data_IF_176718192387
#
_entry.id   IF_176718192387
#
_cell.length_a   1.000
_cell.length_b   1.000
_cell.length_c   1.000
_cell.angle_alpha   90.00
_cell.angle_beta   90.00
_cell.angle_gamma   90.00
#
_symmetry.space_group_name_H-M   'P 1'
#
loop_
_entity.id
_entity.type
_entity.pdbx_description
1 polymer ?
#
# COMPACT_ATOMS: atom_id res chain seq x y z
N UNK A 1 43.23 11.04 13.61
CA UNK A 1 41.93 10.44 12.41
C UNK A 1 40.50 10.88 12.85
N UNK A 2 40.16 11.52 11.47
CA UNK A 2 38.76 11.85 11.63
C UNK A 2 37.90 11.01 12.64
N UNK A 3 37.23 11.04 13.56
CA UNK A 3 36.13 10.36 14.03
C UNK A 3 35.54 9.61 12.89
N UNK A 4 34.77 8.58 13.03
CA UNK A 4 34.13 7.94 12.60
C UNK A 4 32.32 7.31 13.23
N UNK A 5 31.76 7.97 12.36
CA UNK A 5 30.37 7.84 13.30
C UNK A 5 29.25 6.71 12.75
N UNK A 6 28.06 6.02 13.23
CA UNK A 6 27.26 4.87 13.11
C UNK A 6 26.07 5.92 13.43
N UNK A 7 24.72 6.13 13.06
CA UNK A 7 23.99 5.73 12.85
C UNK A 7 22.94 5.18 13.89
N UNK A 8 22.09 5.53 14.89
CA UNK A 8 21.52 4.46 15.49
C UNK A 8 19.98 4.56 15.34
N UNK A 9 19.02 4.17 14.61
CA UNK A 9 17.23 4.24 14.70
C UNK A 9 16.55 3.41 14.81
N UNK A 10 15.48 3.41 15.81
CA UNK A 10 14.42 2.89 16.16
C UNK A 10 12.87 4.18 15.90
N UNK A 11 12.31 3.18 15.70
CA UNK A 11 10.81 3.90 14.52
C UNK A 11 9.55 3.50 16.05
N UNK A 12 8.32 4.33 16.03
CA UNK A 12 7.22 4.18 16.67
C UNK A 12 6.11 4.09 15.22
N UNK A 13 5.73 3.36 14.84
CA UNK A 13 4.79 3.08 13.61
C UNK A 13 3.18 3.53 14.34
N UNK A 14 1.95 4.01 14.23
CA UNK A 14 1.11 4.17 14.30
C UNK A 14 0.07 4.17 13.03
N UNK A 15 -0.31 2.56 13.40
CA UNK A 15 -1.55 2.55 12.27
C UNK A 15 -3.20 2.40 12.57
N UNK A 16 -3.88 3.43 11.79
CA UNK A 16 -4.89 3.01 11.87
C UNK A 16 -5.78 2.21 11.50
N UNK A 17 -6.47 1.59 12.37
CA UNK A 17 -7.04 -0.37 11.77
C UNK A 17 -8.19 -0.02 11.09
N UNK A 18 -8.48 -0.51 9.88
CA UNK A 18 -9.87 -0.53 8.61
C UNK A 18 -10.98 -1.26 9.20
N UNK A 19 -11.05 -0.85 10.71
CA UNK A 19 -12.52 -1.65 11.62
C UNK A 19 -13.43 -0.67 10.67
N UNK A 20 -15.13 -1.46 11.22
CA UNK A 20 -16.17 0.02 10.65
C UNK A 20 -16.59 0.47 11.68
N UNK A 21 -16.09 0.57 12.94
CA UNK A 21 -16.82 1.34 14.61
C UNK A 21 -15.53 1.91 14.96
N UNK A 22 -15.19 2.59 15.82
CA UNK A 22 -14.29 2.90 16.83
C UNK A 22 -13.86 1.74 17.67
N UNK A 23 -12.79 1.78 18.32
CA UNK A 23 -12.56 1.15 19.18
C UNK A 23 -13.30 0.92 20.37
N UNK A 24 -13.73 1.78 20.84
CA UNK A 24 -14.56 1.85 22.14
C UNK A 24 -16.41 1.99 22.09
N UNK A 25 -16.82 2.56 20.97
CA UNK A 25 -17.99 2.47 20.73
C UNK A 25 -18.39 2.33 19.22
N UNK A 26 -19.44 2.20 18.73
CA UNK A 26 -20.44 2.08 17.68
C UNK A 26 -20.57 3.13 16.55
N UNK A 27 -19.27 4.20 16.69
CA UNK A 27 -19.28 5.27 15.99
C UNK A 27 -18.71 5.32 14.37
N UNK A 28 -18.66 5.44 13.17
CA UNK A 28 -17.94 5.07 11.90
C UNK A 28 -16.54 5.30 12.48
N UNK A 29 -15.61 4.67 11.77
CA UNK A 29 -14.45 5.45 11.31
C UNK A 29 -13.95 5.80 10.19
N UNK A 30 -15.05 5.83 9.07
CA UNK A 30 -14.55 6.80 8.11
C UNK A 30 -13.96 7.79 7.78
N UNK A 31 -13.18 7.87 6.80
CA UNK A 31 -12.52 9.34 6.86
C UNK A 31 -13.43 10.15 5.99
N UNK A 32 -13.12 11.44 6.11
CA UNK A 32 -13.66 12.83 4.94
C UNK A 32 -15.05 13.21 5.39
N UNK A 33 -15.70 13.05 6.89
CA UNK A 33 -17.22 12.98 7.48
C UNK A 33 -17.29 14.52 7.63
N UNK A 34 -18.16 15.12 7.47
CA UNK A 34 -18.04 16.83 8.37
C UNK A 34 -17.75 16.71 9.86
N UNK A 35 -17.17 17.64 10.44
CA UNK A 35 -16.96 17.32 11.42
C UNK A 35 -17.69 17.39 12.48
N UNK A 36 -17.24 16.57 13.69
CA UNK A 36 -18.22 16.17 14.39
C UNK A 36 -19.44 15.50 13.92
N UNK A 37 -19.21 14.44 13.28
CA UNK A 37 -20.75 13.76 12.95
C UNK A 37 -20.51 12.53 13.19
N UNK A 38 -19.67 11.75 13.19
CA UNK A 38 -19.08 10.68 14.06
C UNK A 38 -18.57 10.54 15.07
N UNK A 39 -19.44 10.93 16.14
CA UNK A 39 -19.35 11.52 17.20
C UNK A 39 -20.62 10.73 18.40
N UNK A 40 -20.24 10.34 19.63
CA UNK A 40 -21.34 9.55 20.43
C UNK A 40 -20.64 10.17 21.73
N UNK A 41 -21.61 9.87 23.01
CA UNK A 41 -20.84 10.35 24.51
C UNK A 41 -19.95 9.33 24.97
N UNK A 42 -19.92 8.35 24.54
CA UNK A 42 -18.34 7.48 24.61
C UNK A 42 -17.09 8.27 23.99
N UNK A 43 -17.08 8.31 22.75
CA UNK A 43 -16.01 9.01 22.46
C UNK A 43 -15.59 10.31 22.44
N UNK A 44 -16.77 11.08 23.29
CA UNK A 44 -16.55 12.52 23.54
C UNK A 44 -16.66 12.73 24.96
N UNK A 45 -16.58 11.48 25.73
CA UNK A 45 -16.18 11.74 27.30
C UNK A 45 -17.12 11.65 27.96
N UNK A 46 -18.98 11.95 27.52
CA UNK A 46 -19.83 12.84 28.66
C UNK A 46 -19.64 11.62 29.59
N UNK A 47 -20.39 12.47 30.94
CA UNK A 47 -20.03 12.09 32.32
C UNK A 47 -21.27 10.58 32.40
N UNK A 48 -20.78 9.38 32.75
CA UNK A 48 -21.51 8.38 32.69
C UNK A 48 -21.52 7.35 31.62
N UNK A 49 -20.65 7.59 30.24
CA UNK A 49 -20.44 6.93 29.89
C UNK A 49 -18.95 6.12 30.09
N UNK A 50 -19.77 4.29 29.21
CA UNK A 50 -17.99 3.48 29.75
C UNK A 50 -17.89 3.39 28.10
N UNK A 51 -16.25 2.49 27.77
CA UNK A 51 -15.79 1.65 26.55
C UNK A 51 -16.56 0.54 26.44
N UNK A 52 -16.59 0.06 24.92
CA UNK A 52 -16.58 -1.06 25.04
C UNK A 52 -16.18 -1.75 23.97
N UNK A 53 -15.12 -2.85 24.63
CA UNK A 53 -13.52 -2.81 23.48
C UNK A 53 -14.34 -3.68 22.12
N UNK A 54 -13.85 -3.04 20.78
CA UNK A 54 -14.26 -3.69 19.58
C UNK A 54 -13.38 -5.04 19.38
N UNK A 55 -14.19 -5.67 18.99
CA UNK A 55 -13.50 -7.47 18.95
C UNK A 55 -12.69 -7.55 17.75
N UNK A 56 -13.15 -6.85 16.48
CA UNK A 56 -11.88 -6.76 15.61
C UNK A 56 -10.90 -6.09 16.04
N UNK A 57 -10.71 -5.07 16.74
CA UNK A 57 -9.42 -4.32 16.81
C UNK A 57 -8.21 -5.44 17.50
N UNK A 58 -8.78 -6.38 18.23
CA UNK A 58 -8.14 -7.41 18.94
C UNK A 58 -7.41 -8.29 17.80
N UNK A 59 -8.68 -8.50 16.59
CA UNK A 59 -8.35 -9.71 15.88
C UNK A 59 -6.95 -8.92 15.13
N UNK A 60 -7.51 -7.76 14.40
CA UNK A 60 -6.46 -6.84 13.55
C UNK A 60 -4.76 -7.07 14.36
N UNK A 61 -4.86 -6.62 15.85
CA UNK A 61 -3.38 -6.50 16.15
C UNK A 61 -3.06 -7.69 16.92
N UNK A 62 -3.59 -8.61 16.65
CA UNK A 62 -2.89 -10.31 16.98
C UNK A 62 -2.82 -10.64 15.76
N UNK A 63 -3.58 -10.51 14.26
CA UNK A 63 -3.05 -11.07 13.38
C UNK A 63 -1.65 -10.12 12.67
N UNK A 64 -1.71 -8.23 13.28
CA UNK A 64 -0.28 -7.98 12.33
C UNK A 64 0.87 -8.66 13.41
N UNK A 65 0.89 -8.97 14.59
CA UNK A 65 1.75 -9.65 15.55
C UNK A 65 1.87 -10.82 14.77
N UNK A 66 1.17 -11.77 14.46
CA UNK A 66 1.53 -12.76 13.97
C UNK A 66 2.32 -12.74 12.89
N UNK A 67 1.66 -12.04 12.02
CA UNK A 67 2.46 -11.89 10.38
C UNK A 67 3.79 -11.08 10.87
N UNK A 68 4.41 -10.47 11.55
CA UNK A 68 5.28 -10.39 12.47
C UNK A 68 6.46 -10.86 13.27
N UNK A 69 5.85 -11.98 13.21
CA UNK A 69 6.76 -12.73 14.34
C UNK A 69 6.67 -13.02 15.71
N UNK A 70 5.86 -11.49 16.16
CA UNK A 70 5.77 -11.37 17.51
C UNK A 70 5.02 -12.59 18.29
N UNK A 71 5.71 -12.54 19.66
CA UNK A 71 4.65 -13.42 20.90
C UNK A 71 3.43 -12.96 21.17
N UNK A 72 2.14 -13.41 21.48
CA UNK A 72 0.70 -12.37 21.33
C UNK A 72 0.84 -13.08 23.19
N UNK A 73 0.55 -11.38 23.98
CA UNK A 73 0.11 -11.79 24.96
C UNK A 73 -1.32 -12.41 25.37
N UNK A 74 -1.15 -13.52 25.49
CA UNK A 74 -2.69 -13.93 25.94
C UNK A 74 -3.82 -13.34 26.68
N UNK A 75 -2.90 -12.98 28.00
CA UNK A 75 -3.95 -11.71 28.91
C UNK A 75 -3.15 -10.63 29.41
N UNK A 76 -3.78 -9.86 28.34
CA UNK A 76 -3.44 -8.48 28.10
C UNK A 76 -4.46 -7.49 28.67
N UNK A 77 -4.41 -6.39 28.70
CA UNK A 77 -5.12 -4.74 29.67
C UNK A 77 -4.55 -3.80 28.94
N UNK A 78 -6.03 -2.72 29.21
CA UNK A 78 -5.13 -1.34 29.10
C UNK A 78 -4.92 -0.53 29.87
N UNK A 79 -4.42 0.56 29.59
CA UNK A 79 -3.55 0.68 31.21
C UNK A 79 -4.56 2.75 30.02
N UNK A 80 -4.78 3.85 31.49
CA UNK A 80 -4.83 5.27 31.16
C UNK A 80 -3.31 5.71 31.05
N UNK A 81 -3.24 6.68 29.75
CA UNK A 81 -2.20 7.46 29.48
C UNK A 81 -2.65 9.04 30.04
N UNK A 82 -1.99 9.52 31.23
CA UNK A 82 -2.82 10.68 31.42
C UNK A 82 -1.97 11.75 30.78
N UNK A 83 -2.95 12.79 29.97
CA UNK A 83 -2.22 13.89 29.60
C UNK A 83 -3.41 15.15 29.27
N UNK A 84 -3.04 16.63 29.41
CA UNK A 84 -4.10 17.20 29.43
C UNK A 84 -4.15 17.95 27.48
N UNK A 85 -4.89 17.52 27.05
CA UNK A 85 -4.57 17.90 25.64
C UNK A 85 -6.21 18.32 25.18
N UNK A 86 -6.61 19.89 23.99
CA UNK A 86 -8.09 19.73 23.48
C UNK A 86 -8.74 18.40 22.79
N UNK A 87 -7.68 17.92 22.10
CA UNK A 87 -8.22 16.71 21.28
C UNK A 87 -8.51 15.44 22.15
N UNK A 88 -8.02 15.37 23.15
CA UNK A 88 -7.76 14.56 23.90
C UNK A 88 -9.39 14.29 24.77
N UNK A 89 -10.65 14.41 25.29
CA UNK A 89 -11.91 14.74 25.58
C UNK A 89 -12.01 14.42 27.13
N UNK A 90 -11.13 12.88 27.31
CA UNK A 90 -11.25 12.27 28.74
C UNK A 90 -9.88 12.94 29.25
N UNK A 91 -9.00 13.52 28.32
CA UNK A 91 -7.98 14.03 29.40
C UNK A 91 -6.58 12.94 29.79
N UNK A 92 -7.11 11.60 29.45
CA UNK A 92 -6.13 10.42 29.20
C UNK A 92 -6.55 9.55 27.93
N UNK A 93 -5.30 8.97 27.55
CA UNK A 93 -5.70 8.30 26.09
C UNK A 93 -5.59 6.38 27.02
N UNK A 94 -6.83 5.56 25.83
CA UNK A 94 -6.80 4.54 26.52
C UNK A 94 -5.79 3.63 25.95
N UNK A 95 -4.19 3.30 26.08
CA UNK A 95 -3.53 2.82 25.44
C UNK A 95 -2.82 1.37 26.06
N UNK A 96 -2.00 0.81 25.74
CA UNK A 96 -1.40 -0.38 26.82
C UNK A 96 0.28 0.04 27.11
N UNK A 97 0.32 -0.14 28.18
CA UNK A 97 2.12 -0.20 28.73
C UNK A 97 2.79 -1.00 29.34
N UNK A 98 2.21 -1.93 30.18
CA UNK A 98 2.03 -2.73 31.08
C UNK A 98 2.02 -4.48 30.17
N UNK A 99 1.04 -4.14 29.53
CA UNK A 99 0.86 -5.95 29.04
C UNK A 99 0.62 -5.81 27.54
N UNK A 100 1.12 -5.04 26.58
CA UNK A 100 0.84 -4.95 25.39
C UNK A 100 0.37 -6.48 24.80
N UNK A 101 -0.24 -6.05 23.49
CA UNK A 101 -0.60 -7.36 22.75
C UNK A 101 0.24 -8.14 22.45
N UNK A 102 1.14 -7.50 21.57
CA UNK A 102 2.69 -8.47 21.38
C UNK A 102 3.95 -7.76 21.57
N UNK A 103 4.45 -8.42 21.31
CA UNK A 103 6.17 -8.13 22.24
C UNK A 103 7.32 -9.30 21.23
N UNK A 104 8.21 -9.07 21.26
CA UNK A 104 9.62 -9.35 20.56
C UNK A 104 9.33 -10.01 19.41
N UNK A 105 8.75 -9.06 18.11
CA UNK A 105 9.04 -9.56 17.27
C UNK A 105 9.63 -9.66 16.01
N UNK A 106 9.71 -9.80 14.90
CA UNK A 106 10.50 -8.92 13.48
C UNK A 106 9.97 -8.87 12.44
N UNK A 107 10.72 -8.28 11.55
CA UNK A 107 10.59 -7.50 10.25
C UNK A 107 11.76 -8.44 9.70
N UNK A 108 12.02 -8.75 8.14
CA UNK A 108 13.33 -9.42 7.79
C UNK A 108 13.21 -8.18 6.52
N UNK A 109 14.27 -7.17 6.61
CA UNK A 109 14.16 -6.52 5.55
C UNK A 109 15.21 -6.82 4.87
N UNK A 110 15.54 -6.38 2.99
CA UNK A 110 16.54 -6.78 2.37
C UNK A 110 17.54 -5.59 2.32
N UNK A 111 18.62 -5.93 2.49
CA UNK A 111 19.91 -5.05 2.51
C UNK A 111 21.04 -5.50 1.26
N UNK A 112 21.89 -4.22 0.72
CA UNK A 112 22.94 -4.60 -0.05
C UNK A 112 23.93 -5.47 0.73
N UNK A 113 23.97 -5.76 2.01
CA UNK A 113 24.87 -6.92 2.75
C UNK A 113 23.55 -8.34 2.69
N UNK A 114 22.73 -8.44 2.17
CA UNK A 114 21.52 -9.33 2.75
C UNK A 114 20.82 -9.19 3.46
N UNK A 115 20.04 -10.21 3.62
CA UNK A 115 18.80 -10.16 4.52
C UNK A 115 18.78 -9.58 6.20
N UNK A 116 18.12 -8.37 6.49
CA UNK A 116 18.58 -8.32 7.64
C UNK A 116 17.36 -8.04 8.78
N UNK A 117 17.22 -8.58 10.32
CA UNK A 117 16.24 -9.04 11.33
C UNK A 117 16.14 -7.35 11.80
N UNK A 118 15.44 -6.80 11.59
CA UNK A 118 14.64 -5.42 12.51
C UNK A 118 13.80 -6.42 13.70
N UNK A 119 14.36 -5.77 14.61
CA UNK A 119 13.22 -5.96 15.81
C UNK A 119 12.00 -5.07 15.69
N UNK A 120 11.26 -6.21 16.49
CA UNK A 120 10.36 -5.34 16.97
C UNK A 120 10.01 -5.67 18.48
N UNK A 121 10.04 -4.62 19.56
CA UNK A 121 9.91 -4.15 20.63
C UNK A 121 8.30 -4.97 21.60
N UNK A 122 7.80 -4.25 21.15
CA UNK A 122 6.12 -4.58 21.28
C UNK A 122 4.97 -4.04 19.92
N UNK A 123 4.02 -4.53 20.42
CA UNK A 123 2.96 -3.67 19.90
C UNK A 123 1.58 -3.57 20.40
N UNK A 124 0.83 -2.24 20.64
CA UNK A 124 0.10 -2.34 21.53
C UNK A 124 -1.32 -1.59 20.80
N UNK A 125 -2.62 -1.74 21.76
CA UNK A 125 -3.65 -1.03 20.91
C UNK A 125 -3.55 0.00 21.60
N UNK A 126 -4.24 0.93 21.09
CA UNK A 126 -4.77 2.25 21.80
C UNK A 126 -5.60 3.16 20.47
N UNK A 127 -6.46 4.11 21.49
CA UNK A 127 -7.27 5.03 20.75
C UNK A 127 -6.57 6.10 20.00
N UNK A 128 -6.96 6.79 18.72
CA UNK A 128 -6.48 8.27 18.03
C UNK A 128 -7.15 9.33 19.08
N UNK A 129 -6.39 10.37 18.82
CA UNK A 129 -6.77 11.44 19.56
C UNK A 129 -7.93 12.24 18.25
N UNK A 130 -8.47 13.15 18.85
CA UNK A 130 -9.18 14.49 17.59
C UNK A 130 -8.40 15.49 16.78
N UNK A 131 -8.78 15.79 16.70
CA UNK A 131 -7.75 16.86 14.75
C UNK A 131 -8.02 18.23 15.70
N UNK A 132 -7.19 19.01 15.92
CA UNK A 132 -7.41 20.49 16.10
C UNK A 132 -6.78 21.12 14.75
N UNK A 133 -7.34 21.76 14.23
CA UNK A 133 -7.61 23.22 13.51
C UNK A 133 -7.73 24.48 14.29
N UNK A 134 -6.06 25.31 13.48
CA UNK A 134 -5.69 26.36 14.02
C UNK A 134 -6.89 26.95 12.75
N UNK A 135 -6.97 28.00 13.60
CA UNK A 135 -7.70 29.18 12.77
C UNK A 135 -6.59 30.14 12.48
N UNK A 136 -5.91 30.89 11.11
CA UNK A 136 -5.28 31.95 10.42
C UNK A 136 -5.64 33.06 11.18
N UNK A 137 -7.03 32.92 11.30
CA UNK A 137 -7.23 34.60 11.45
C UNK A 137 -7.92 34.98 12.77
N UNK A 138 -8.31 33.90 13.56
CA UNK A 138 -8.90 34.01 14.72
C UNK A 138 -8.12 33.38 16.27
N UNK A 139 -7.92 34.16 16.85
CA UNK A 139 -7.20 33.19 18.04
C UNK A 139 -7.71 32.22 18.64
N UNK A 140 -8.05 31.33 17.85
CA UNK A 140 -8.76 30.10 17.98
C UNK A 140 -8.40 28.73 17.83
N UNK A 141 -8.48 27.74 18.39
CA UNK A 141 -8.50 26.18 17.77
C UNK A 141 -9.91 25.88 17.48
N UNK A 142 -10.00 24.99 16.04
CA UNK A 142 -11.54 24.53 16.32
C UNK A 142 -10.89 22.75 16.78
N UNK A 143 -11.68 22.00 16.93
CA UNK A 143 -12.03 20.45 17.36
C UNK A 143 -12.82 19.96 16.81
N UNK A 144 -12.37 18.70 16.18
CA UNK A 144 -13.12 17.82 15.50
C UNK A 144 -13.05 16.15 15.72
N UNK A 145 -13.85 15.66 16.56
CA UNK A 145 -13.60 14.62 17.21
C UNK A 145 -14.13 13.38 16.52
N UNK A 146 -14.36 13.71 14.84
CA UNK A 146 -14.65 12.35 14.26
C UNK A 146 -12.88 11.19 14.34
N UNK A 147 -11.93 11.62 14.24
CA UNK A 147 -11.22 10.88 14.68
C UNK A 147 -10.96 9.90 16.56
N UNK A 148 -11.61 10.81 17.08
CA UNK A 148 -11.60 10.54 18.63
C UNK A 148 -11.81 9.28 18.58
N UNK A 149 -10.66 8.13 19.00
CA UNK A 149 -11.39 6.62 19.36
C UNK A 149 -11.27 5.75 18.06
N UNK A 150 -10.49 6.36 16.71
CA UNK A 150 -10.22 5.73 15.79
C UNK A 150 -9.60 4.34 16.47
N UNK A 151 -9.60 3.15 16.01
CA UNK A 151 -8.48 2.15 16.22
C UNK A 151 -7.22 2.27 15.88
N UNK A 152 -6.10 2.29 16.89
CA UNK A 152 -4.66 2.35 16.54
C UNK A 152 -3.95 1.52 16.69
N UNK A 153 -2.91 0.52 16.23
CA UNK A 153 -1.76 0.07 16.96
C UNK A 153 -0.90 0.98 16.61
N UNK A 154 0.19 0.81 18.14
CA UNK A 154 1.76 1.68 17.89
C UNK A 154 2.55 0.49 17.70
N UNK A 155 3.52 0.22 16.52
CA UNK A 155 4.38 -0.92 16.80
C UNK A 155 5.74 0.05 16.86
N UNK A 156 6.65 -0.80 17.65
CA UNK A 156 7.73 -0.12 18.55
C UNK A 156 9.05 -1.21 17.77
N UNK A 157 9.96 -0.40 17.04
CA UNK A 157 10.61 -1.05 16.77
C UNK A 157 12.09 -1.20 17.34
N UNK A 158 13.02 -1.92 17.68
CA UNK A 158 13.74 -1.95 18.54
C UNK A 158 15.23 -1.28 17.54
N UNK A 159 16.54 -0.20 18.24
CA UNK A 159 17.26 0.45 17.83
C UNK A 159 18.01 -0.19 16.34
N UNK A 160 17.82 -1.08 15.31
CA UNK A 160 18.71 -1.33 14.95
C UNK A 160 18.78 -1.13 13.78
N UNK A 161 18.22 -0.63 12.95
CA UNK A 161 18.60 0.53 11.52
C UNK A 161 19.61 1.16 11.81
N UNK A 162 20.37 1.45 10.47
CA UNK A 162 21.26 2.22 10.58
C UNK A 162 21.83 3.49 9.68
N UNK A 163 20.73 3.17 8.57
CA UNK A 163 20.31 4.71 7.51
C UNK A 163 19.32 4.82 6.97
N UNK A 164 18.73 5.59 6.02
CA UNK A 164 17.45 5.79 5.59
C UNK A 164 16.71 4.34 5.06
N UNK A 165 17.89 3.86 4.24
CA UNK A 165 17.52 3.04 3.27
C UNK A 165 16.42 1.61 4.32
N UNK A 166 17.58 1.55 5.04
CA UNK A 166 17.26 0.56 5.74
C UNK A 166 15.41 0.90 6.14
N UNK A 167 15.60 1.86 7.11
CA UNK A 167 14.17 2.54 7.53
C UNK A 167 13.04 2.30 6.67
N UNK A 168 13.32 2.93 5.20
CA UNK A 168 12.27 2.95 4.09
C UNK A 168 11.70 1.13 3.62
N UNK A 169 13.12 1.00 3.76
CA UNK A 169 12.73 -0.82 3.41
C UNK A 169 11.97 -1.34 4.86
N UNK A 170 12.12 -1.11 5.73
CA UNK A 170 11.16 -1.74 7.20
C UNK A 170 9.99 -1.29 7.06
N UNK A 171 9.56 0.05 6.35
CA UNK A 171 8.37 0.58 6.87
C UNK A 171 7.57 0.10 5.12
N UNK A 172 7.69 -0.18 3.85
CA UNK A 172 7.53 -0.54 3.20
C UNK A 172 7.18 -1.83 3.27
N UNK A 173 7.87 -2.87 3.70
CA UNK A 173 8.06 -4.25 4.29
C UNK A 173 6.67 -4.33 5.40
N UNK A 174 6.46 -3.78 6.38
CA UNK A 174 5.73 -3.08 7.31
C UNK A 174 4.17 -3.15 7.13
N UNK A 175 4.14 -2.25 6.19
CA UNK A 175 2.97 -1.37 5.05
C UNK A 175 2.24 -2.60 4.35
N UNK A 176 3.03 -3.35 3.91
CA UNK A 176 2.58 -4.38 2.59
C UNK A 176 2.46 -5.42 3.82
N UNK A 177 2.61 -6.23 4.92
CA UNK A 177 2.28 -6.86 5.30
C UNK A 177 1.04 -6.07 6.29
N UNK A 178 0.72 -5.40 6.33
CA UNK A 178 -0.93 -5.00 7.43
C UNK A 178 -1.87 -4.63 6.00
N UNK A 179 -1.68 -4.21 4.94
CA UNK A 179 -2.20 -4.37 3.84
C UNK A 179 -2.70 -5.52 3.14
N UNK A 180 -1.87 -6.33 3.17
CA UNK A 180 -1.96 -7.89 2.43
C UNK A 180 -3.26 -8.43 4.01
N UNK A 181 -2.70 -8.76 5.14
CA UNK A 181 -3.72 -8.73 6.37
C UNK A 181 -5.55 -8.02 6.33
N UNK A 182 -5.27 -6.94 5.79
CA UNK A 182 -6.46 -6.30 5.57
C UNK A 182 -6.83 -5.01 6.67
N UNK A 183 -5.77 -5.17 7.31
CA UNK A 183 -5.33 -4.68 8.95
C UNK A 183 -5.51 -3.06 8.75
N UNK A 184 -5.15 -2.54 7.42
CA UNK A 184 -5.11 -0.94 7.61
C UNK A 184 -4.76 -0.79 5.52
N UNK A 185 -5.55 0.26 5.38
CA UNK A 185 -4.93 0.89 4.04
C UNK A 185 -3.32 1.38 3.83
N UNK A 186 -3.27 1.84 4.95
CA UNK A 186 -1.46 2.94 5.21
C UNK A 186 -1.14 3.81 4.53
N UNK A 187 -2.30 4.37 4.73
CA UNK A 187 -2.31 5.94 3.95
C UNK A 187 -1.44 6.89 4.50
N UNK A 188 -0.49 7.19 4.17
CA UNK A 188 0.69 8.40 4.82
C UNK A 188 -0.28 9.84 4.89
N UNK A 189 -0.30 10.13 3.43
CA UNK A 189 -0.49 11.82 3.02
C UNK A 189 -2.72 11.75 4.13
N UNK A 190 -3.43 10.53 4.08
CA UNK A 190 -4.44 10.67 4.65
C UNK A 190 -4.43 10.21 6.73
N UNK A 191 -3.10 10.03 6.82
CA UNK A 191 -2.80 9.65 8.34
C UNK A 191 -3.14 8.89 9.03
N UNK A 192 -3.43 7.51 8.47
CA UNK A 192 -3.62 5.89 8.61
C UNK A 192 -2.52 5.23 8.64
N UNK A 193 -1.37 5.50 8.55
CA UNK A 193 0.15 5.00 8.61
C UNK A 193 0.90 6.53 9.09
N UNK A 194 1.43 6.61 10.28
CA UNK A 194 2.61 7.35 10.87
C UNK A 194 3.68 7.19 11.14
N UNK A 195 4.62 7.42 10.97
CA UNK A 195 6.29 7.25 11.53
C UNK A 195 6.83 8.35 12.41
N UNK A 196 7.18 8.02 13.56
CA UNK A 196 8.41 8.76 14.55
C UNK A 196 9.59 8.56 14.21
N UNK A 197 10.37 9.04 14.14
CA UNK A 197 11.87 8.57 14.20
C UNK A 197 12.91 8.73 15.24
N UNK A 198 13.38 7.71 16.28
CA UNK A 198 14.14 7.89 17.26
C UNK A 198 15.07 7.94 16.69
N UNK A 199 16.15 8.70 16.57
CA UNK A 199 17.64 8.56 16.15
C UNK A 199 18.56 8.92 16.68
N UNK A 200 20.12 8.21 17.32
CA UNK A 200 20.96 8.70 17.72
C UNK A 200 22.31 8.24 17.25
N UNK A 201 23.01 9.42 17.30
CA UNK A 201 24.64 8.95 16.48
C UNK A 201 25.95 8.68 17.47
N UNK A 202 26.66 7.36 17.48
CA UNK A 202 27.50 7.04 18.06
C UNK A 202 28.86 7.23 17.38
N UNK A 203 29.89 6.56 17.98
CA UNK A 203 31.65 6.56 17.54
C UNK A 203 31.28 5.41 17.08
N UNK A 204 31.78 5.03 16.00
CA UNK A 204 32.10 3.49 15.45
C UNK A 204 32.73 2.68 16.60
N UNK A 205 32.41 1.44 16.76
CA UNK A 205 32.71 0.58 17.74
C UNK A 205 32.31 0.77 19.12
N UNK A 206 31.40 1.71 19.52
CA UNK A 206 31.25 2.10 21.03
C UNK A 206 29.89 1.40 21.21
N UNK A 207 29.75 0.58 22.46
CA UNK A 207 28.81 -0.10 22.47
C UNK A 207 27.87 0.98 23.85
N UNK A 208 28.13 2.39 23.84
CA UNK A 208 27.53 2.82 24.29
C UNK A 208 26.66 3.77 23.66
N UNK A 209 25.04 3.89 23.13
CA UNK A 209 24.31 4.82 22.73
C UNK A 209 24.35 6.05 22.44
N UNK A 210 24.49 6.82 21.79
CA UNK A 210 24.58 8.72 21.62
C UNK A 210 23.23 8.71 22.52
N UNK A 211 23.06 10.14 22.25
CA UNK A 211 22.00 10.87 22.67
C UNK A 211 20.74 11.11 22.03
N UNK A 212 19.11 10.64 22.22
CA UNK A 212 18.41 9.82 21.32
C UNK A 212 17.59 11.68 20.84
N UNK A 213 17.42 11.98 19.65
CA UNK A 213 16.49 12.77 19.53
C UNK A 213 15.30 12.07 18.46
N UNK A 214 13.82 12.59 19.24
CA UNK A 214 12.39 12.66 18.29
C UNK A 214 12.69 12.83 16.71
N UNK A 215 12.06 12.49 15.62
CA UNK A 215 11.60 13.45 14.83
C UNK A 215 10.39 13.01 14.64
N UNK A 216 9.24 14.18 14.21
CA UNK A 216 7.84 14.02 13.80
C UNK A 216 7.55 15.01 12.79
N UNK A 217 6.11 15.03 12.42
CA UNK A 217 5.83 15.30 11.16
C UNK A 217 6.26 14.78 10.01
N UNK A 218 6.69 13.72 9.82
CA UNK A 218 7.01 12.88 8.59
C UNK A 218 6.18 12.47 7.75
N UNK A 219 5.55 12.80 6.60
CA UNK A 219 3.97 12.67 5.76
C UNK A 219 4.67 11.85 4.45
N UNK A 220 5.86 11.47 4.19
CA UNK A 220 6.16 10.49 3.19
C UNK A 220 8.06 9.86 3.03
N UNK A 221 7.91 8.82 2.52
CA UNK A 221 9.40 7.90 2.80
C UNK A 221 10.19 9.00 2.34
N UNK A 222 10.09 9.70 1.33
CA UNK A 222 11.00 10.39 0.65
C UNK A 222 11.70 11.43 2.01
N UNK A 223 10.46 12.56 2.61
CA UNK A 223 10.63 13.51 3.97
C UNK A 223 11.12 12.79 5.30
N UNK A 224 10.77 11.05 5.47
CA UNK A 224 11.23 10.69 6.56
C UNK A 224 13.16 10.34 6.02
N UNK A 225 13.36 10.12 4.73
CA UNK A 225 14.87 9.57 4.53
C UNK A 225 15.31 10.76 4.70
N UNK A 226 15.06 12.57 4.35
CA UNK A 226 15.45 13.88 4.44
C UNK A 226 15.76 13.98 5.79
N UNK A 227 14.81 13.86 6.55
CA UNK A 227 14.84 14.54 7.89
C UNK A 227 15.87 12.99 8.78
N UNK A 228 16.13 11.83 8.29
CA UNK A 228 17.04 11.22 9.04
C UNK A 228 18.22 11.88 8.60
N UNK A 229 18.57 11.97 7.22
CA UNK A 229 20.35 12.79 6.93
C UNK A 229 20.40 13.73 7.21
N UNK A 230 19.34 14.82 7.27
CA UNK A 230 19.80 15.83 7.84
C UNK A 230 19.53 16.17 9.83
N UNK A 231 19.08 15.35 9.96
CA UNK A 231 19.30 14.81 11.67
C UNK A 231 20.71 14.44 12.06
N UNK A 232 20.89 13.49 10.94
CA UNK A 232 22.29 12.72 11.38
C UNK A 232 23.12 13.88 10.82
N UNK A 233 23.34 14.60 10.09
CA UNK A 233 24.66 15.72 10.12
C UNK A 233 24.25 16.46 10.94
N UNK A 234 23.57 16.97 11.33
CA UNK A 234 22.99 17.80 12.91
C UNK A 234 23.95 17.22 13.60
N UNK A 235 23.95 16.31 14.30
CA UNK A 235 24.30 15.37 15.48
C UNK A 235 25.49 15.02 15.41
N UNK A 236 26.43 14.75 14.59
CA UNK A 236 27.76 14.67 13.71
C UNK A 236 28.44 16.12 14.03
N UNK A 237 27.77 17.03 13.94
CA UNK A 237 28.37 18.39 14.08
C UNK A 237 28.33 18.77 15.19
N UNK A 238 27.25 18.70 15.71
CA UNK A 238 27.59 18.94 17.42
C UNK A 238 28.34 18.63 18.05
N UNK A 239 28.89 17.26 17.68
CA UNK A 239 29.73 16.39 18.31
C UNK A 239 31.17 16.94 18.22
N UNK A 240 31.47 16.72 16.80
CA UNK A 240 32.95 17.40 16.33
C UNK A 240 33.28 18.79 17.03
N UNK A 241 32.16 19.67 17.31
CA UNK A 241 32.30 21.30 17.75
C UNK A 241 32.59 20.84 19.24
N UNK A 242 32.71 19.49 19.84
CA UNK A 242 32.69 19.09 21.39
C UNK A 242 31.22 19.49 21.90
N UNK A 243 30.53 19.54 21.46
CA UNK A 243 28.77 19.86 22.15
C UNK A 243 27.74 18.92 22.27
N UNK A 244 27.38 18.73 23.41
CA UNK A 244 26.12 17.42 23.46
C UNK A 244 24.79 17.76 22.65
N UNK A 245 24.51 16.30 22.16
CA UNK A 245 23.26 16.70 21.57
C UNK A 245 22.27 16.50 23.20
N UNK A 246 21.22 17.23 22.63
CA UNK A 246 19.97 17.38 23.79
C UNK A 246 18.85 16.35 23.22
N UNK A 247 18.30 15.87 24.23
CA UNK A 247 17.69 14.70 23.93
C UNK A 247 15.67 15.83 24.35
N UNK A 248 15.39 15.75 22.46
CA UNK A 248 14.14 16.14 22.48
C UNK A 248 13.23 15.77 21.56
N UNK A 249 12.09 16.66 21.24
CA UNK A 249 11.75 16.25 20.34
C UNK A 249 11.64 17.32 19.31
N UNK A 250 11.72 17.03 18.02
CA UNK A 250 11.79 17.96 16.81
C UNK A 250 10.96 17.50 15.65
N UNK A 251 10.44 18.54 15.24
CA UNK A 251 9.89 18.45 13.56
C UNK A 251 10.66 18.92 12.45
N UNK A 252 10.71 17.96 11.76
CA UNK A 252 11.34 18.57 9.68
C UNK A 252 10.69 19.78 9.61
N UNK A 253 11.11 20.14 8.84
CA UNK A 253 10.73 21.37 7.68
C UNK A 253 11.63 21.04 6.38
N UNK A 254 10.85 20.37 5.76
CA UNK A 254 11.43 19.59 4.34
C UNK A 254 11.85 21.22 3.44
N UNK A 255 11.10 21.96 3.62
CA UNK A 255 11.25 23.10 2.85
C UNK A 255 12.39 24.03 2.93
N UNK A 256 12.89 23.51 3.81
CA UNK A 256 14.26 24.42 4.83
C UNK A 256 15.14 23.47 5.08
N UNK A 257 14.43 21.95 4.70
CA UNK A 257 15.84 20.91 4.95
C UNK A 257 16.55 20.86 6.44
N UNK A 258 15.87 21.19 7.30
CA UNK A 258 16.43 21.29 8.96
C UNK A 258 14.79 20.79 9.39
N UNK A 259 15.82 20.82 11.19
CA UNK A 259 14.84 20.30 12.03
C UNK A 259 15.33 21.76 12.84
N UNK A 260 13.53 21.61 13.91
CA UNK A 260 12.99 22.72 14.57
C UNK A 260 12.98 22.00 16.39
N UNK A 261 13.34 22.19 17.70
CA UNK A 261 13.35 22.00 18.51
C UNK A 261 12.02 21.68 18.59
N UNK A 262 11.18 21.31 19.45
CA UNK A 262 9.37 21.36 20.04
C UNK A 262 9.10 21.72 21.27
N UNK A 263 9.91 20.73 21.81
CA UNK A 263 9.85 20.37 23.45
C UNK A 263 11.36 19.64 23.76
N UNK A 264 12.00 19.98 25.16
CA UNK A 264 12.99 19.65 25.70
C UNK A 264 12.65 18.28 26.86
N UNK A 265 13.30 17.60 27.03
CA UNK A 265 13.18 16.53 28.00
C UNK A 265 12.72 16.88 29.51
N UNK A 266 13.03 18.28 29.54
CA UNK A 266 12.82 18.88 31.19
C UNK A 266 11.42 19.48 30.85
N UNK A 267 10.37 19.53 30.02
CA UNK A 267 9.13 19.34 29.59
C UNK A 267 8.13 18.32 29.46
N UNK A 268 9.02 16.51 29.78
CA UNK A 268 8.69 15.88 29.85
C UNK A 268 7.59 15.65 30.56
N UNK A 269 6.27 15.05 30.57
CA UNK A 269 5.08 15.16 30.93
C UNK A 269 5.45 13.31 32.12
N UNK A 270 4.68 13.41 33.16
CA UNK A 270 4.98 11.96 33.63
C UNK A 270 3.15 11.83 33.13
N UNK A 271 3.19 10.42 32.39
CA UNK A 271 1.84 9.99 32.00
C UNK A 271 1.38 9.46 33.55
N UNK A 272 1.70 9.43 34.39
CA UNK A 272 0.90 8.53 35.22
C UNK A 272 0.30 7.61 34.92
N UNK A 273 0.23 6.42 34.17
CA UNK A 273 0.31 5.39 33.71
C UNK A 273 -0.45 4.38 34.82
N UNK A 274 -2.01 3.94 34.91
CA UNK A 274 -2.46 2.95 35.67
C UNK A 274 -3.07 1.71 34.99
N UNK A 275 -3.32 0.86 35.60
CA UNK A 275 -4.73 0.08 34.72
C UNK A 275 -5.72 0.74 34.53
N UNK A 276 -6.47 1.08 33.10
CA UNK A 276 -8.19 1.21 32.66
C UNK A 276 -8.95 0.18 33.92
N UNK A 277 -9.63 0.81 34.24
CA UNK A 277 -10.61 0.50 35.53
C UNK A 277 -12.17 -0.03 34.64
N UNK A 278 -12.03 1.00 33.37
CA UNK A 278 -13.82 0.41 32.95
C UNK A 278 -13.82 -0.65 31.60
N UNK A 279 -12.56 -0.93 31.75
CA UNK A 279 -12.08 -2.29 30.86
C UNK A 279 -11.61 -3.76 30.95
N UNK A 280 -12.29 -4.63 31.24
CA UNK A 280 -12.04 -6.07 31.34
C UNK A 280 -10.49 -6.93 30.73
N UNK A 281 -9.65 -7.20 31.31
CA UNK A 281 -8.52 -7.86 31.13
C UNK A 281 -9.24 -9.07 29.74
N UNK A 282 -8.52 -8.80 28.45
CA UNK A 282 -8.27 -9.58 27.43
C UNK A 282 -7.77 -10.64 27.55
N UNK A 283 -8.78 -11.59 27.60
CA UNK A 283 -8.00 -13.20 27.44
C UNK A 283 -8.46 -13.51 25.85
N UNK A 284 -7.07 -13.88 25.34
CA UNK A 284 -7.23 -14.10 23.71
C UNK A 284 -6.62 -15.95 23.96
N UNK A 285 -7.90 -17.01 23.92
CA UNK A 285 -7.90 -18.20 24.13
C UNK A 285 -6.93 -18.91 23.09
N UNK A 286 -6.17 -20.22 23.14
CA UNK A 286 -5.61 -20.90 22.27
C UNK A 286 -6.61 -21.12 21.37
N UNK A 287 -7.64 -21.34 21.40
CA UNK A 287 -8.98 -21.91 20.06
C UNK A 287 -8.81 -20.35 19.25
N UNK A 288 -8.91 -19.33 19.77
CA UNK A 288 -9.21 -18.01 19.35
C UNK A 288 -7.52 -17.86 18.63
N UNK A 289 -6.58 -17.52 19.10
CA UNK A 289 -5.95 -17.22 18.51
C UNK A 289 -4.93 -18.38 17.21
N UNK A 290 -5.59 -19.62 17.40
CA UNK A 290 -5.79 -20.19 16.40
C UNK A 290 -6.56 -20.38 15.39
N UNK A 291 -8.07 -19.55 15.63
CA UNK A 291 -9.40 -18.82 14.34
C UNK A 291 -8.20 -17.81 13.93
N UNK A 292 -7.87 -17.13 14.39
CA UNK A 292 -6.88 -15.85 13.90
C UNK A 292 -5.40 -16.40 13.14
N UNK A 293 -4.96 -16.85 13.24
CA UNK A 293 -3.97 -17.70 12.45
C UNK A 293 -4.29 -18.33 11.21
N UNK A 294 -5.46 -19.26 10.93
CA UNK A 294 -6.18 -19.95 10.33
C UNK A 294 -6.50 -19.07 8.91
N UNK A 295 -6.70 -17.44 9.34
CA UNK A 295 -7.83 -16.45 8.54
C UNK A 295 -6.60 -16.02 7.85
N UNK A 296 -5.62 -16.11 8.10
CA UNK A 296 -4.05 -14.99 7.61
C UNK A 296 -4.13 -15.65 5.84
N UNK A 297 -4.39 -14.02 5.35
CA UNK A 297 -4.08 -14.31 4.12
C UNK A 297 -2.72 -14.93 3.72
N UNK A 298 -2.26 -15.38 2.34
CA UNK A 298 -0.70 -15.50 2.19
C UNK A 298 -0.24 -14.16 2.19
N UNK A 299 0.72 -13.96 3.06
CA UNK A 299 1.86 -12.77 2.28
C UNK A 299 2.47 -12.49 0.91
N UNK A 300 2.61 -11.30 0.70
CA UNK A 300 3.38 -10.98 -0.46
C UNK A 300 4.83 -12.06 -1.13
N UNK A 301 5.33 -12.20 0.26
CA UNK A 301 7.00 -13.01 0.28
C UNK A 301 6.48 -14.97 -0.44
N UNK A 302 5.21 -14.87 0.45
CA UNK A 302 5.01 -16.28 -0.40
C UNK A 302 4.39 -16.42 -1.47
N UNK A 303 3.60 -15.44 -1.69
CA UNK A 303 3.13 -15.18 -3.10
C UNK A 303 4.11 -15.39 -4.09
N UNK A 304 5.13 -14.19 -4.04
CA UNK A 304 6.25 -13.81 -5.15
C UNK A 304 7.11 -15.42 -5.23
N UNK A 305 7.47 -16.36 -4.39
CA UNK A 305 7.44 -17.47 -4.15
C UNK A 305 6.74 -18.27 -5.44
N UNK A 306 5.79 -18.07 -5.23
CA UNK A 306 4.55 -19.11 -5.62
C UNK A 306 4.32 -19.00 -7.02
N UNK A 307 4.28 -17.64 -7.40
CA UNK A 307 3.57 -17.13 -8.78
C UNK A 307 5.01 -17.24 -9.75
N UNK A 308 6.50 -17.37 -9.27
CA UNK A 308 7.61 -18.05 -10.18
C UNK A 308 7.54 -19.58 -10.32
N UNK A 309 7.36 -19.74 -9.55
CA UNK A 309 7.40 -21.38 -9.20
C UNK A 309 6.48 -22.14 -9.60
N UNK A 310 5.01 -22.00 -9.40
CA UNK A 310 3.69 -22.72 -9.81
C UNK A 310 3.25 -21.69 -10.89
N UNK A 311 3.33 -20.61 -11.72
CA UNK A 311 2.92 -19.90 -12.76
C UNK A 311 3.87 -19.60 -13.59
N UNK A 312 5.02 -19.85 -13.35
CA UNK A 312 5.67 -19.80 -14.26
C UNK A 312 6.60 -17.82 -15.13
N UNK A 313 5.84 -17.12 -13.91
CA UNK A 313 6.19 -15.55 -13.59
C UNK A 313 7.00 -14.85 -13.84
N UNK A 314 7.68 -13.97 -14.61
CA UNK A 314 9.10 -13.33 -14.73
C UNK A 314 9.53 -12.49 -13.28
N UNK A 315 10.02 -12.55 -13.03
CA UNK A 315 10.37 -12.18 -11.20
C UNK A 315 9.90 -11.07 -11.24
N UNK A 316 10.35 -9.56 -12.02
CA UNK A 316 9.64 -8.46 -12.26
C UNK A 316 8.29 -8.25 -12.55
N UNK A 317 7.65 -9.14 -13.42
CA UNK A 317 5.87 -8.79 -13.32
C UNK A 317 5.66 -9.73 -12.29
N UNK A 318 5.90 -10.91 -11.60
CA UNK A 318 5.49 -11.25 -10.35
C UNK A 318 6.05 -10.04 -9.05
N UNK A 319 6.83 -9.63 -8.34
CA UNK A 319 7.38 -8.51 -7.73
C UNK A 319 5.98 -6.95 -7.65
N UNK A 320 5.77 -6.82 -9.45
CA UNK A 320 5.24 -5.46 -9.53
C UNK A 320 3.38 -6.01 -9.24
N UNK A 321 3.01 -7.26 -9.47
CA UNK A 321 1.20 -7.99 -9.61
C UNK A 321 1.37 -7.74 -7.94
N UNK A 322 2.89 -8.18 -6.88
CA UNK A 322 2.12 -8.64 -5.81
C UNK A 322 2.49 -7.38 -5.43
N UNK A 323 2.95 -6.09 -5.57
CA UNK A 323 3.11 -4.47 -5.07
C UNK A 323 2.17 -4.09 -4.36
N UNK A 324 0.37 -4.82 -4.69
CA UNK A 324 -0.51 -4.22 -4.37
C UNK A 324 -1.10 -5.96 -4.11
N UNK A 325 -1.94 -5.54 -2.98
CA UNK A 325 -2.51 -6.67 -2.87
C UNK A 325 -4.14 -6.94 -3.94
N UNK A 326 -4.70 -5.85 -3.94
CA UNK A 326 -5.96 -5.98 -5.48
C UNK A 326 -5.24 -6.29 -6.59
N UNK A 327 -4.17 -6.05 -6.90
CA UNK A 327 -3.61 -6.52 -7.87
C UNK A 327 -3.24 -7.93 -8.07
N UNK A 328 -2.69 -8.33 -6.88
CA UNK A 328 -2.63 -10.00 -6.48
C UNK A 328 -3.80 -10.75 -7.03
N UNK A 329 -4.55 -10.16 -5.91
CA UNK A 329 -6.26 -11.03 -6.10
C UNK A 329 -6.91 -10.86 -7.53
N UNK A 330 -6.50 -10.21 -8.44
CA UNK A 330 -7.33 -10.13 -9.70
C UNK A 330 -6.42 -10.70 -10.55
N UNK A 331 -4.80 -10.91 -10.20
CA UNK A 331 -4.68 -11.92 -10.80
C UNK A 331 -4.87 -13.85 -9.94
N UNK A 332 -4.92 -13.75 -9.36
CA UNK A 332 -5.10 -15.35 -8.69
C UNK A 332 -6.68 -15.37 -9.30
N UNK A 333 -7.83 -14.55 -8.96
CA UNK A 333 -8.85 -15.13 -9.97
C UNK A 333 -9.06 -15.11 -10.99
N UNK A 334 -8.39 -14.07 -11.35
CA UNK A 334 -8.86 -14.12 -13.28
C UNK A 334 -8.08 -15.41 -13.81
N UNK A 335 -6.89 -15.89 -13.33
CA UNK A 335 -5.91 -16.93 -13.59
C UNK A 335 -7.00 -18.29 -12.91
N UNK A 336 -7.28 -18.33 -12.10
CA UNK A 336 -8.29 -19.55 -11.56
C UNK A 336 -9.48 -19.62 -12.38
N UNK A 337 -10.00 -19.08 -13.28
CA UNK A 337 -11.34 -18.85 -14.34
C UNK A 337 -10.58 -19.33 -15.35
N UNK A 338 -9.71 -18.27 -16.24
CA UNK A 338 -9.00 -18.54 -17.58
C UNK A 338 -7.98 -19.79 -17.56
N UNK A 339 -7.20 -20.24 -16.47
CA UNK A 339 -5.98 -21.45 -16.68
C UNK A 339 -4.83 -20.32 -17.19
N UNK A 340 -4.78 -19.16 -17.39
CA UNK A 340 -3.58 -18.85 -18.47
C UNK A 340 -2.83 -17.55 -17.71
N UNK A 341 -2.04 -17.85 -16.86
CA UNK A 341 -1.80 -16.99 -15.70
C UNK A 341 -0.75 -15.94 -16.53
N UNK A 342 0.44 -16.65 -17.66
CA UNK A 342 1.32 -15.72 -18.29
C UNK A 342 0.44 -14.16 -19.38
N UNK A 343 -0.71 -14.80 -19.41
CA UNK A 343 -1.50 -13.91 -20.69
C UNK A 343 -2.02 -12.98 -19.71
N UNK A 344 -2.74 -13.22 -18.34
CA UNK A 344 -2.97 -12.70 -17.21
C UNK A 344 -2.18 -11.28 -16.63
N UNK A 345 -0.87 -12.04 -16.76
CA UNK A 345 0.42 -11.58 -16.25
C UNK A 345 0.27 -10.17 -16.77
N UNK A 346 0.05 -10.33 -18.35
CA UNK A 346 0.65 -9.43 -19.55
C UNK A 346 -0.68 -8.70 -19.48
N UNK A 347 -1.68 -8.39 -19.28
CA UNK A 347 -3.01 -7.77 -19.13
C UNK A 347 -2.48 -6.78 -17.99
N UNK A 348 -2.39 -7.06 -16.86
CA UNK A 348 -2.43 -6.67 -15.65
C UNK A 348 -0.34 -5.60 -15.58
N UNK A 349 0.12 -6.23 -16.38
CA UNK A 349 1.16 -5.52 -16.33
C UNK A 349 1.64 -4.11 -17.40
N UNK A 350 0.85 -4.48 -18.73
CA UNK A 350 0.40 -3.78 -20.15
C UNK A 350 -0.27 -2.37 -20.11
N UNK A 351 -2.02 -3.26 -20.40
CA UNK A 351 -2.96 -2.19 -20.12
C UNK A 351 -3.56 -1.71 -19.01
N UNK A 352 -3.37 -2.73 -17.90
CA UNK A 352 -3.68 -2.24 -16.75
C UNK A 352 -2.99 -1.07 -16.31
N UNK A 353 -1.35 -1.15 -16.22
CA UNK A 353 -0.83 -0.44 -15.24
C UNK A 353 -0.99 0.64 -16.66
N UNK A 354 -0.73 1.00 -17.60
CA UNK A 354 -1.17 2.26 -18.70
C UNK A 354 -2.34 2.94 -18.28
N UNK A 355 -3.48 2.56 -17.93
CA UNK A 355 -5.05 3.02 -17.85
C UNK A 355 -5.08 3.38 -16.67
N UNK A 356 -4.00 2.50 -15.24
CA UNK A 356 -3.88 3.45 -13.98
C UNK A 356 -3.38 4.11 -14.38
N UNK A 357 -2.05 4.85 -14.93
CA UNK A 357 -1.59 5.88 -15.20
C UNK A 357 -2.25 6.90 -15.93
N UNK A 358 -3.09 6.44 -16.78
CA UNK A 358 -3.75 7.72 -17.94
C UNK A 358 -4.91 8.32 -16.71
N UNK A 359 -5.32 7.75 -16.04
CA UNK A 359 -6.34 7.84 -15.14
C UNK A 359 -5.99 8.59 -13.93
N UNK A 360 -4.55 8.38 -13.47
CA UNK A 360 -4.08 8.64 -11.99
C UNK A 360 -4.57 7.91 -11.51
N UNK A 361 -5.18 6.87 -11.56
CA UNK A 361 -5.52 5.53 -10.26
C UNK A 361 -4.34 4.57 -9.39
N UNK A 362 -4.66 4.17 -8.49
CA UNK A 362 -3.61 3.10 -7.57
C UNK A 362 -4.37 1.95 -7.49
N UNK A 363 -3.47 0.95 -7.70
CA UNK A 363 -4.20 -0.45 -7.83
C UNK A 363 -5.61 -0.77 -6.59
N UNK A 364 -5.81 0.12 -5.83
CA UNK A 364 -6.97 0.04 -4.65
C UNK A 364 -8.28 0.51 -5.18
N UNK A 365 -8.31 1.68 -6.45
CA UNK A 365 -9.59 2.01 -7.40
C UNK A 365 -10.01 1.27 -8.00
N UNK A 366 -9.09 -0.21 -8.71
CA UNK A 366 -9.16 -1.14 -9.29
C UNK A 366 -11.15 -2.02 -9.12
N UNK A 367 -11.49 -1.51 -10.17
CA UNK A 367 -13.40 -1.63 -9.63
C UNK A 367 -13.73 -3.19 -10.77
N UNK A 368 -12.68 -3.12 -11.80
CA UNK A 368 -13.14 -4.37 -13.07
C UNK A 368 -13.20 -5.69 -12.03
N UNK A 369 -14.03 -6.61 -12.88
CA UNK A 369 -13.77 -7.89 -12.42
C UNK A 369 -13.38 -9.21 -12.70
N UNK A 370 -12.77 -9.73 -12.26
CA UNK A 370 -11.70 -11.08 -12.32
C UNK A 370 -12.43 -11.89 -14.14
N UNK A 371 -14.05 -11.76 -14.01
CA UNK A 371 -14.66 -12.77 -14.66
C UNK A 371 -14.83 -12.08 -15.65
N UNK A 372 -14.63 -11.12 -16.47
CA UNK A 372 -15.02 -9.80 -17.53
C UNK A 372 -13.40 -9.89 -17.90
N UNK A 373 -12.09 -10.15 -17.29
CA UNK A 373 -11.14 -9.62 -17.78
C UNK A 373 -10.42 -11.36 -18.55
N UNK A 374 -11.29 -12.34 -17.80
CA UNK A 374 -10.83 -13.79 -17.85
C UNK A 374 -11.74 -14.18 -19.23
N UNK A 375 -12.88 -13.96 -19.75
CA UNK A 375 -13.88 -13.64 -20.88
C UNK A 375 -13.25 -13.02 -22.12
N UNK A 376 -12.75 -11.70 -21.65
CA UNK A 376 -11.81 -11.32 -22.77
C UNK A 376 -10.22 -11.60 -23.24
N UNK A 377 -9.88 -12.24 -22.26
CA UNK A 377 -8.81 -13.03 -22.78
C UNK A 377 -9.41 -14.30 -23.38
N UNK A 378 -10.39 -14.95 -23.18
CA UNK A 378 -10.40 -16.17 -23.66
C UNK A 378 -11.23 -15.95 -25.48
N UNK A 379 -11.70 -14.71 -25.37
CA UNK A 379 -12.04 -14.18 -26.57
C UNK A 379 -11.25 -13.71 -28.05
N UNK A 380 -10.19 -13.04 -27.01
CA UNK A 380 -8.76 -12.83 -27.81
C UNK A 380 -7.86 -14.11 -28.25
N UNK A 381 -7.88 -14.79 -27.10
CA UNK A 381 -7.21 -16.47 -27.64
C UNK A 381 -8.14 -17.58 -28.25
N UNK A 382 -9.10 -17.38 -28.53
CA UNK A 382 -10.18 -17.75 -29.47
C UNK A 382 -9.94 -17.53 -31.04
N UNK A 383 -9.53 -16.29 -30.96
CA UNK A 383 -9.34 -15.22 -31.76
C UNK A 383 -10.65 -15.06 -32.59
N UNK A 384 -11.60 -14.97 -31.88
CA UNK A 384 -13.03 -14.16 -31.75
C UNK A 384 -13.14 -13.18 -31.50
N UNK A 385 -12.20 -12.42 -31.64
CA UNK A 385 -11.44 -10.32 -31.22
C UNK A 385 -10.17 -10.81 -31.68
N UNK A 386 -9.35 -9.64 -32.69
CA UNK A 386 -8.04 -9.49 -32.31
C UNK A 386 -7.50 -8.45 -31.23
N UNK A 387 -6.20 -8.69 -31.52
CA UNK A 387 -5.95 -7.72 -30.03
C UNK A 387 -5.55 -6.23 -29.91
N UNK A 388 -6.15 -5.98 -31.68
CA UNK A 388 -6.64 -4.12 -31.18
C UNK A 388 -8.00 -4.09 -30.33
N UNK A 389 -9.34 -4.78 -31.01
CA UNK A 389 -10.25 -4.84 -30.35
C UNK A 389 -10.46 -5.40 -29.23
N UNK A 390 -9.97 -6.38 -28.13
CA UNK A 390 -9.25 -6.51 -27.17
C UNK A 390 -8.98 -5.53 -26.36
N UNK A 391 -7.88 -4.48 -26.66
CA UNK A 391 -7.55 -3.18 -26.32
C UNK A 391 -8.44 -2.96 -25.98
N UNK A 392 -9.87 -2.01 -26.97
CA UNK A 392 -10.42 -1.28 -26.55
C UNK A 392 -11.59 -2.08 -25.96
N UNK A 393 -12.06 -3.76 -26.20
CA UNK A 393 -13.09 -3.89 -25.05
C UNK A 393 -12.67 -3.77 -23.93
N UNK A 394 -10.76 -3.92 -23.36
CA UNK A 394 -10.65 -4.16 -22.54
C UNK A 394 -10.56 -2.65 -21.47
N UNK A 395 -10.23 -1.26 -22.45
CA UNK A 395 -10.83 0.37 -21.56
C UNK A 395 -12.26 0.21 -21.54
N UNK A 396 -12.86 -0.50 -21.83
CA UNK A 396 -14.58 -0.45 -21.39
C UNK A 396 -14.59 -1.12 -20.50
N UNK A 397 -14.04 -2.21 -19.86
CA UNK A 397 -13.97 -3.38 -18.90
C UNK A 397 -13.45 -2.36 -17.47
N UNK A 398 -12.10 -1.70 -17.93
CA UNK A 398 -11.45 -0.64 -17.06
C UNK A 398 -12.28 0.44 -16.72
N UNK A 399 -13.01 1.09 -17.41
CA UNK A 399 -13.67 2.04 -16.76
C UNK A 399 -15.49 1.63 -16.32
N UNK A 400 -15.76 0.80 -16.62
CA UNK A 400 -17.36 0.69 -16.41
C UNK A 400 -17.66 -0.82 -16.11
N UNK A 401 -16.70 -2.02 -15.86
CA UNK A 401 -16.76 -3.66 -15.65
C UNK A 401 -17.89 -3.73 -16.66
N UNK A 402 -17.82 -3.96 -17.56
CA UNK A 402 -18.70 -4.50 -19.06
C UNK A 402 -18.57 -5.61 -19.26
N UNK A 403 -19.95 -6.90 -19.85
CA UNK A 403 -19.85 -7.92 -20.33
C UNK A 403 -19.10 -7.75 -21.49
N UNK A 404 -17.59 -8.71 -21.75
CA UNK A 404 -17.36 -8.38 -22.81
C UNK A 404 -17.51 -9.23 -24.24
N UNK A 405 -18.56 -10.25 -23.70
CA UNK A 405 -19.22 -10.88 -24.62
C UNK A 405 -20.25 -10.15 -25.74
N UNK A 406 -20.98 -9.18 -24.70
CA UNK A 406 -22.12 -8.75 -24.72
C UNK A 406 -21.80 -7.46 -25.59
N UNK A 407 -20.78 -6.67 -24.96
CA UNK A 407 -19.87 -5.71 -25.80
C UNK A 407 -19.43 -6.14 -27.23
N UNK A 408 -19.14 -6.87 -27.39
CA UNK A 408 -18.48 -7.58 -28.83
C UNK A 408 -19.32 -7.61 -29.88
N UNK A 409 -20.70 -8.29 -29.26
CA UNK A 409 -22.14 -8.78 -29.87
C UNK A 409 -22.35 -7.41 -30.41
N UNK A 410 -22.64 -6.64 -29.46
CA UNK A 410 -23.68 -5.30 -29.67
C UNK A 410 -23.18 -4.68 -30.86
N UNK A 411 -21.85 -4.31 -30.80
CA UNK A 411 -20.89 -3.36 -31.44
C UNK A 411 -20.33 -4.39 -32.83
N UNK A 412 -20.32 -5.69 -32.93
CA UNK A 412 -20.25 -6.21 -34.06
C UNK A 412 -18.64 -6.72 -34.38
N UNK A 413 -17.82 -6.55 -33.16
CA UNK A 413 -16.79 -6.67 -32.92
C UNK A 413 -16.06 -8.36 -33.34
N UNK A 414 -16.87 -8.72 -33.63
CA UNK A 414 -16.02 -10.29 -33.63
C UNK A 414 -15.32 -10.43 -35.43
N UNK A 415 -14.11 -10.85 -35.14
CA UNK A 415 -13.21 -10.94 -36.08
C UNK A 415 -14.07 -11.78 -37.24
N UNK A 416 -13.63 -11.08 -38.66
CA UNK A 416 -14.20 -11.41 -40.12
C UNK A 416 -13.44 -12.47 -40.25
N UNK A 417 -13.85 -13.78 -40.45
CA UNK A 417 -12.72 -14.76 -40.92
C UNK A 417 -13.64 -15.39 -42.19
N UNK A 418 -14.07 -14.43 -42.78
CA UNK A 418 -14.67 -15.21 -44.06
C UNK A 418 -13.54 -15.15 -44.81
N UNK A 419 -12.80 -15.74 -45.97
CA UNK A 419 -12.00 -15.88 -46.79
C UNK A 419 -12.52 -15.42 -48.03
N UNK A 420 -13.82 -15.83 -48.12
CA UNK A 420 -14.32 -14.80 -49.66
C UNK A 420 -14.44 -13.14 -49.40
N UNK A 421 -14.98 -12.66 -48.36
CA UNK A 421 -15.33 -11.33 -47.70
C UNK A 421 -13.32 -10.47 -48.18
N UNK A 422 -12.40 -11.57 -47.47
CA UNK A 422 -11.58 -10.86 -46.87
C UNK A 422 -10.73 -10.92 -48.76
N UNK A 423 -10.67 -12.08 -49.06
CA UNK A 423 -10.45 -12.17 -50.33
C UNK A 423 -10.61 -11.06 -51.87
N UNK A 424 -12.16 -10.08 -51.58
CA UNK A 424 -12.65 -9.22 -52.54
C UNK A 424 -12.31 -7.99 -52.26
N UNK A 425 -12.28 -7.84 -50.73
CA UNK A 425 -11.78 -6.84 -50.26
C UNK A 425 -10.28 -6.25 -50.79
N UNK A 426 -9.25 -7.70 -50.39
CA UNK A 426 -7.80 -7.13 -50.72
C UNK A 426 -7.74 -7.33 -52.19
N UNK A 427 -8.65 -7.97 -53.38
CA UNK A 427 -8.40 -7.83 -54.24
C UNK A 427 -8.31 -5.94 -54.80
N UNK A 428 -9.39 -5.40 -54.22
CA UNK A 428 -9.85 -4.11 -54.27
C UNK A 428 -8.65 -3.37 -53.82
N UNK A 429 -8.16 -3.49 -52.34
CA UNK A 429 -6.73 -2.76 -52.45
C UNK A 429 -5.62 -3.17 -53.11
N UNK A 430 -5.54 -4.08 -53.57
CA UNK A 430 -4.20 -4.33 -54.82
C UNK A 430 -4.24 -3.09 -55.92
N UNK A 431 -5.80 -3.56 -56.39
CA UNK A 431 -5.96 -2.81 -57.29
C UNK A 431 -6.17 -1.26 -57.37
N UNK A 432 -6.31 -0.88 -56.05
CA UNK A 432 -6.43 0.99 -55.69
C UNK A 432 -4.48 1.25 -55.69
N UNK A 433 -3.67 0.22 -54.87
CA UNK A 433 -2.45 0.63 -55.08
C UNK A 433 -1.45 -0.12 -55.98
N UNK A 434 -1.29 0.43 -57.42
CA UNK A 434 -0.62 -0.66 -57.88
C UNK A 434 1.39 -0.55 -57.74
N UNK A 435 1.30 0.77 -57.26
CA UNK A 435 2.45 1.10 -57.02
C UNK A 435 3.11 0.72 -55.40
N UNK A 436 2.71 0.28 -54.52
CA UNK A 436 2.99 -0.59 -53.60
C UNK A 436 3.53 -2.31 -54.29
N UNK A 437 2.54 -2.47 -54.90
CA UNK A 437 2.61 -3.76 -55.66
C UNK A 437 3.63 -3.97 -56.27
N UNK A 438 3.90 -2.89 -57.05
CA UNK A 438 5.55 -2.59 -58.09
C UNK A 438 6.61 -3.21 -56.92
N UNK A 439 6.50 -2.26 -56.03
CA UNK A 439 7.52 -2.08 -54.62
C UNK A 439 7.57 -3.07 -54.17
N UNK A 440 6.67 -4.57 -53.93
CA UNK A 440 6.92 -5.69 -53.07
C UNK A 440 7.29 -6.61 -54.50
N UNK A 441 6.86 -6.26 -55.44
CA UNK A 441 7.60 -7.67 -57.09
C UNK A 441 9.04 -7.03 -56.79
N UNK A 442 9.70 -5.59 -56.28
CA UNK A 442 11.00 -5.23 -56.85
C UNK A 442 12.06 -5.73 -55.37
N UNK A 443 11.68 -6.51 -54.57
CA UNK A 443 11.92 -6.75 -53.29
C UNK A 443 12.07 -5.75 -52.34
N UNK A 444 11.06 -4.55 -52.05
CA UNK A 444 10.83 -3.93 -50.88
C UNK A 444 9.93 -4.49 -50.31
N UNK A 445 9.99 -5.78 -49.27
CA UNK A 445 8.88 -6.36 -48.59
C UNK A 445 8.11 -5.50 -47.47
N UNK A 446 8.41 -4.43 -46.69
CA UNK A 446 7.84 -3.60 -45.98
C UNK A 446 6.24 -2.93 -47.05
N UNK A 447 6.51 -3.03 -48.22
CA UNK A 447 5.49 -2.72 -49.07
C UNK A 447 4.11 -3.64 -49.29
N UNK A 448 4.40 -4.53 -48.11
CA UNK A 448 3.32 -5.81 -47.76
C UNK A 448 2.51 -5.41 -46.39
N UNK A 449 3.26 -4.68 -45.76
CA UNK A 449 3.08 -4.32 -44.09
C UNK A 449 2.01 -3.03 -44.64
N UNK A 450 1.97 -2.05 -45.50
CA UNK A 450 1.15 -1.22 -46.02
C UNK A 450 -0.08 -1.22 -46.81
N UNK A 451 -0.20 -2.46 -47.70
CA UNK A 451 -1.32 -3.30 -48.12
C UNK A 451 -2.55 -3.68 -47.05
N UNK A 452 -1.41 -4.73 -45.82
CA UNK A 452 -2.03 -5.47 -44.65
C UNK A 452 -2.61 -4.02 -43.75
N UNK A 453 -2.46 -3.18 -43.58
CA UNK A 453 -2.17 -1.60 -43.13
C UNK A 453 -3.92 -0.93 -43.66
N UNK A 454 -3.97 -0.80 -45.01
CA UNK A 454 -4.93 -0.52 -45.84
C UNK A 454 -6.31 -1.26 -45.51
N UNK A 455 -5.97 -2.84 -46.06
CA UNK A 455 -6.82 -3.93 -45.69
C UNK A 455 -7.53 -4.04 -44.14
N UNK A 456 -6.87 -3.52 -43.15
CA UNK A 456 -7.28 -3.70 -41.91
C UNK A 456 -8.15 -2.60 -41.42
N UNK A 457 -7.80 -1.48 -42.31
CA UNK A 457 -8.68 0.30 -42.14
C UNK A 457 -9.64 -0.14 -42.66
N UNK A 458 -9.77 -0.91 -44.17
CA UNK A 458 -10.90 -0.89 -44.77
C UNK A 458 -12.17 -2.09 -44.60
N UNK A 459 -11.71 -2.69 -43.68
CA UNK A 459 -12.02 -3.61 -42.14
C UNK A 459 -12.65 -3.29 -41.35
N UNK A 460 -12.30 -1.84 -40.84
CA UNK A 460 -12.62 -1.41 -39.71
C UNK A 460 -11.65 -2.39 -38.59
N UNK A 461 -10.48 -2.42 -38.81
CA UNK A 461 -9.72 -2.98 -37.64
C UNK A 461 -10.58 -4.58 -37.45
N UNK A 462 -11.41 -5.38 -37.95
CA UNK A 462 -12.25 -6.21 -37.85
C UNK A 462 -11.66 -7.66 -38.74
N UNK A 463 -10.58 -7.88 -39.46
CA UNK A 463 -10.02 -8.20 -40.22
C UNK A 463 -8.53 -8.62 -39.33
N UNK A 464 -8.81 -10.55 -39.46
CA UNK A 464 -7.28 -11.27 -39.29
C UNK A 464 -6.31 -11.04 -39.84
N UNK A 465 -5.28 -10.23 -39.33
CA UNK A 465 -3.95 -9.56 -39.82
C UNK A 465 -3.34 -10.98 -40.76
N UNK A 466 -3.31 -12.37 -39.61
CA UNK A 466 -2.36 -13.12 -40.51
C UNK A 466 -3.44 -14.02 -41.76
N UNK A 467 -4.45 -14.01 -41.68
CA UNK A 467 -5.16 -14.03 -42.84
C UNK A 467 -4.76 -13.43 -44.05
N UNK A 468 -5.10 -11.90 -43.60
CA UNK A 468 -4.86 -10.86 -44.59
C UNK A 468 -3.31 -11.10 -44.86
N UNK A 469 -2.42 -11.40 -44.08
CA UNK A 469 -1.01 -11.32 -44.44
C UNK A 469 -1.14 -12.54 -45.42
N UNK A 470 -1.51 -13.38 -45.30
CA UNK A 470 -1.66 -14.98 -46.12
C UNK A 470 -2.04 -14.88 -47.49
N UNK A 471 -3.25 -14.20 -47.58
CA UNK A 471 -4.12 -13.76 -48.83
C UNK A 471 -3.88 -12.72 -49.81
N UNK A 472 -2.43 -12.14 -48.94
CA UNK A 472 -1.70 -10.61 -49.62
C UNK A 472 -0.74 -11.55 -50.43
N UNK A 473 -0.05 -12.66 -50.13
CA UNK A 473 0.79 -13.03 -50.56
C UNK A 473 0.45 -14.23 -51.17
N UNK A 474 -1.00 -14.67 -51.38
CA UNK A 474 -1.29 -15.61 -52.44
C UNK A 474 -1.64 -15.22 -53.79
N UNK A 475 -1.92 -13.63 -53.37
CA UNK A 475 -2.47 -12.89 -54.80
C UNK A 475 -1.09 -11.39 -55.38
N UNK A 476 -0.21 -11.91 -54.58
CA UNK A 476 1.09 -10.97 -54.92
C UNK A 476 1.98 -11.91 -55.72
#
# INVERSE_FOLDING_TARGET
MSKQYETVIGLEVHVELATKTKIFCSCSTAFGGAPNTHTCPVCTCMPGSLPVLNKQVVEYAAAVGLATNCTITQNCKFDRKNYFYPDNPQNYQISQLYYPICRNGYVEIDTPAGPKKIGIHEIHMEEDAGKLIHDEWEDCSLVDYNRSGVPLIEIVSEPDMRNADEVISYLEKLRMIIQYLGASDCKLQEGSMRADVNLSVREVGSDKLGTRTEMKNLNSFKVIAHAIEGERERQIELLEMGRPVIQETRRWDDNKESSHAMRSKEDAQDYRYFPEPDLVPIIISDEWLAAIKARQPELRTAKLIRYKKDFDIPDYDAQIITSAKKMADLFEATTAICKKPKKVSNWLMVETMRLMKEHEMEAEDLKFSPEHLAKLIDLADAGTINSSVAKEVFEQIFLEDIDPEKYVEEHGLKTVNDEGALRSTIEKIIADNPQSVEDYHNGKEKAIGFLVGQTMKAMKGKANPGMVNQILKELL
#
